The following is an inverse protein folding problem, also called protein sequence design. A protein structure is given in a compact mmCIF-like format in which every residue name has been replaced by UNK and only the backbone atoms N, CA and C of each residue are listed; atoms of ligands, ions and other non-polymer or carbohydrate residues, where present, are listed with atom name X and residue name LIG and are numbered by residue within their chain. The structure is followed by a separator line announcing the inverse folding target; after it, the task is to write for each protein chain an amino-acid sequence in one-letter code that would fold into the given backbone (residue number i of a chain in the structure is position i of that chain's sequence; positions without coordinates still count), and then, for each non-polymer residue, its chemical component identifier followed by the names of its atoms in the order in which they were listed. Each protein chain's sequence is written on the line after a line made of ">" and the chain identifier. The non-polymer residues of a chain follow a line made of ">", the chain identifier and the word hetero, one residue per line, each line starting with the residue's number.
data_IF_740879314703
#
_entry.id   IF_740879314703
#
_cell.length_a   1.000
_cell.length_b   1.000
_cell.length_c   1.000
_cell.angle_alpha   90.00
_cell.angle_beta   90.00
_cell.angle_gamma   90.00
#
_symmetry.space_group_name_H-M   'P 1'
#
loop_
_entity.id
_entity.type
_entity.pdbx_description
1 polymer ?
#
# COMPACT_ATOMS: atom_id res chain seq x y z
N UNK A 1 83.28 -68.14 29.01
CA UNK A 1 82.17 -66.82 28.85
C UNK A 1 81.00 -67.81 27.88
N UNK A 2 80.29 -68.02 28.97
CA UNK A 2 79.11 -68.79 28.72
C UNK A 2 78.48 -68.15 27.72
N UNK A 3 78.35 -68.79 26.42
CA UNK A 3 77.35 -68.18 25.21
C UNK A 3 75.67 -68.65 25.92
N UNK A 4 74.77 -68.02 26.41
CA UNK A 4 73.63 -67.68 26.98
C UNK A 4 72.57 -67.64 25.58
N UNK A 5 72.35 -68.70 24.77
CA UNK A 5 71.56 -69.27 23.84
C UNK A 5 69.93 -68.51 24.67
N UNK A 6 69.84 -67.63 25.16
CA UNK A 6 68.27 -67.00 25.34
C UNK A 6 67.36 -67.64 24.25
N UNK A 7 65.80 -67.99 24.69
CA UNK A 7 64.99 -68.46 23.26
C UNK A 7 64.68 -66.90 23.21
N UNK A 8 64.62 -66.24 21.53
CA UNK A 8 64.57 -65.03 20.83
C UNK A 8 62.90 -64.67 20.62
N UNK A 9 62.95 -64.06 22.16
CA UNK A 9 61.66 -63.19 21.92
C UNK A 9 61.45 -62.66 20.36
N UNK A 10 60.19 -63.46 19.91
CA UNK A 10 59.79 -62.80 18.40
C UNK A 10 59.44 -61.64 18.40
N UNK A 11 58.33 -61.18 19.59
CA UNK A 11 57.94 -59.84 19.38
C UNK A 11 59.24 -58.87 19.87
N UNK A 12 60.27 -58.97 20.75
CA UNK A 12 61.77 -58.34 21.22
C UNK A 12 62.22 -58.37 19.41
N UNK A 13 62.53 -59.09 18.53
CA UNK A 13 63.03 -59.16 17.36
C UNK A 13 62.03 -58.26 16.28
N UNK A 14 60.83 -58.39 16.34
CA UNK A 14 60.12 -57.70 15.24
C UNK A 14 60.20 -55.99 15.60
N UNK A 15 60.13 -55.87 17.33
CA UNK A 15 60.37 -54.24 17.34
C UNK A 15 61.88 -53.41 17.40
N UNK A 16 62.86 -54.65 17.24
CA UNK A 16 63.72 -54.64 17.00
C UNK A 16 64.07 -54.06 14.91
N UNK A 17 63.90 -55.01 14.57
CA UNK A 17 63.80 -54.94 13.09
C UNK A 17 62.65 -53.62 12.56
N UNK A 18 62.02 -53.42 13.30
CA UNK A 18 61.01 -52.16 13.07
C UNK A 18 61.55 -50.73 13.16
N UNK A 19 62.51 -50.87 14.40
CA UNK A 19 63.22 -49.61 14.77
C UNK A 19 64.92 -49.56 13.42
N UNK A 20 65.13 -50.64 13.36
CA UNK A 20 66.06 -50.72 11.86
C UNK A 20 65.36 -50.31 10.83
N UNK A 21 64.48 -50.41 10.45
CA UNK A 21 63.91 -49.83 9.18
C UNK A 21 63.25 -48.62 9.42
N UNK A 22 62.66 -48.13 10.49
CA UNK A 22 62.82 -46.66 10.50
C UNK A 22 64.36 -45.78 10.35
N UNK A 23 65.02 -46.45 10.87
CA UNK A 23 66.20 -45.92 11.51
C UNK A 23 66.94 -45.41 9.70
N UNK A 24 66.73 -47.08 9.36
CA UNK A 24 66.99 -46.69 7.88
C UNK A 24 66.35 -45.69 6.95
N UNK A 25 65.32 -45.95 7.04
CA UNK A 25 64.48 -44.76 6.27
C UNK A 25 64.57 -43.27 6.57
N UNK A 26 64.81 -43.16 7.56
CA UNK A 26 65.76 -41.52 8.42
C UNK A 26 67.08 -41.45 7.61
N UNK A 27 67.84 -42.17 7.65
CA UNK A 27 68.92 -42.06 7.35
C UNK A 27 69.53 -41.60 6.02
N UNK A 28 68.77 -42.23 5.34
CA UNK A 28 67.90 -42.25 3.41
C UNK A 28 68.15 -40.77 3.10
N UNK A 29 67.35 -40.51 4.24
CA UNK A 29 66.58 -38.87 4.08
C UNK A 29 67.90 -37.56 4.63
N UNK A 30 68.38 -38.21 5.45
CA UNK A 30 69.35 -37.09 6.36
C UNK A 30 70.50 -37.32 5.42
N UNK A 31 71.04 -38.00 4.69
CA UNK A 31 71.95 -38.00 4.02
C UNK A 31 72.17 -37.40 3.07
N UNK A 32 71.13 -37.65 1.96
CA UNK A 32 70.11 -36.96 0.97
C UNK A 32 70.42 -35.19 0.95
N UNK A 33 71.70 -34.88 0.41
CA UNK A 33 71.95 -33.38 0.44
C UNK A 33 70.64 -32.96 -0.27
N UNK A 34 69.57 -33.03 -1.41
CA UNK A 34 68.87 -32.44 -2.16
C UNK A 34 67.42 -32.52 -1.34
N UNK A 35 67.35 -33.50 -0.50
CA UNK A 35 66.22 -34.03 0.10
C UNK A 35 66.38 -33.40 1.49
N UNK A 36 67.23 -32.69 1.99
CA UNK A 36 67.90 -31.88 3.19
C UNK A 36 67.68 -30.69 2.89
N UNK A 37 67.87 -29.92 1.48
CA UNK A 37 67.74 -28.40 1.02
C UNK A 37 66.27 -28.27 0.69
N UNK A 38 65.77 -29.21 -0.07
CA UNK A 38 64.73 -28.96 -0.57
C UNK A 38 63.99 -30.18 -0.55
N UNK A 39 62.90 -30.79 0.45
CA UNK A 39 62.25 -31.68 1.27
C UNK A 39 60.70 -31.34 0.42
N UNK A 40 60.12 -31.64 -0.63
CA UNK A 40 58.61 -31.51 -1.28
C UNK A 40 57.91 -32.66 -1.60
N UNK A 41 56.67 -32.45 -0.71
CA UNK A 41 55.99 -33.64 -1.37
C UNK A 41 55.15 -33.16 -2.14
N UNK A 42 55.20 -33.23 -3.47
CA UNK A 42 54.81 -32.75 -4.75
C UNK A 42 53.89 -33.23 -4.93
N UNK A 43 52.84 -35.03 -4.51
CA UNK A 43 51.85 -35.35 -4.53
C UNK A 43 50.79 -34.67 -3.80
N UNK A 44 51.37 -34.50 -2.58
CA UNK A 44 50.33 -34.08 -1.59
C UNK A 44 50.04 -32.95 -1.92
N UNK A 45 50.94 -31.97 -2.32
CA UNK A 45 50.69 -30.56 -2.75
C UNK A 45 49.73 -30.35 -3.86
N UNK A 46 50.10 -30.98 -5.21
CA UNK A 46 48.95 -31.41 -6.14
C UNK A 46 47.48 -31.71 -5.79
N UNK A 47 47.58 -32.20 -4.71
CA UNK A 47 46.03 -32.86 -4.17
C UNK A 47 45.46 -32.17 -3.76
N UNK A 48 46.44 -30.98 -3.13
CA UNK A 48 45.51 -29.85 -1.90
C UNK A 48 45.08 -28.53 -3.21
N UNK A 49 45.83 -28.82 -4.19
CA UNK A 49 45.61 -27.71 -5.15
C UNK A 49 44.89 -28.01 -5.87
N UNK A 50 44.11 -29.12 -6.29
CA UNK A 50 43.07 -29.67 -6.81
C UNK A 50 41.63 -29.67 -5.96
N UNK A 51 42.09 -29.87 -4.94
CA UNK A 51 40.87 -29.80 -3.51
C UNK A 51 40.78 -28.10 -3.61
N UNK A 52 41.88 -27.39 -3.58
CA UNK A 52 41.25 -25.89 -3.72
C UNK A 52 40.25 -25.12 -4.55
N UNK A 53 41.09 -25.92 -5.77
CA UNK A 53 40.21 -25.09 -6.84
C UNK A 53 39.11 -25.92 -6.95
N UNK A 54 38.72 -27.16 -6.40
CA UNK A 54 36.66 -27.92 -6.62
C UNK A 54 36.05 -26.91 -5.64
N UNK A 55 36.51 -26.60 -4.70
CA UNK A 55 36.22 -26.09 -3.50
C UNK A 55 35.70 -24.66 -4.36
N UNK A 56 36.76 -23.81 -4.86
CA UNK A 56 36.48 -22.81 -5.37
C UNK A 56 35.28 -23.02 -6.46
N UNK A 57 35.19 -23.94 -7.68
CA UNK A 57 34.42 -23.97 -8.33
C UNK A 57 32.64 -24.03 -7.94
N UNK A 58 32.46 -25.27 -6.84
CA UNK A 58 31.76 -25.35 -6.05
C UNK A 58 30.79 -24.16 -5.40
N UNK A 59 31.85 -23.34 -4.39
CA UNK A 59 31.11 -21.59 -3.94
C UNK A 59 30.91 -21.00 -5.42
N UNK A 60 31.76 -20.88 -6.23
CA UNK A 60 31.16 -20.14 -7.30
C UNK A 60 29.72 -20.90 -8.16
N UNK A 61 29.68 -22.04 -8.35
CA UNK A 61 28.53 -22.51 -8.10
C UNK A 61 27.02 -22.37 -7.56
N UNK A 62 27.62 -22.32 -6.20
CA UNK A 62 26.56 -21.96 -5.16
C UNK A 62 26.35 -20.19 -5.46
N UNK A 63 27.04 -19.17 -5.74
CA UNK A 63 26.78 -17.99 -5.80
C UNK A 63 26.12 -18.03 -6.93
N UNK A 64 26.70 -18.11 -8.17
CA UNK A 64 26.13 -18.17 -9.48
C UNK A 64 24.76 -18.72 -9.30
N UNK A 65 24.17 -19.64 -8.64
CA UNK A 65 22.46 -20.15 -8.16
C UNK A 65 21.90 -19.03 -7.51
N UNK A 66 22.92 -18.63 -6.54
CA UNK A 66 21.68 -17.96 -5.34
C UNK A 66 21.30 -16.59 -6.43
N UNK A 67 22.60 -15.98 -7.42
CA UNK A 67 22.21 -14.69 -8.36
C UNK A 67 21.50 -14.78 -9.03
N UNK A 68 21.19 -16.18 -9.81
CA UNK A 68 19.87 -16.58 -10.51
C UNK A 68 18.61 -16.27 -9.61
N UNK A 69 18.08 -16.87 -8.86
CA UNK A 69 17.63 -16.96 -7.88
C UNK A 69 16.91 -15.57 -7.57
N UNK A 70 17.96 -14.20 -6.97
CA UNK A 70 18.13 -13.51 -7.03
C UNK A 70 17.34 -12.37 -7.92
N UNK A 71 17.56 -12.87 -9.18
CA UNK A 71 17.08 -12.09 -10.41
C UNK A 71 15.77 -12.51 -10.32
N UNK A 72 15.31 -14.01 -10.28
CA UNK A 72 13.85 -14.47 -10.67
C UNK A 72 12.91 -13.72 -9.76
N UNK A 73 13.43 -13.85 -8.37
CA UNK A 73 12.39 -13.08 -6.98
C UNK A 73 12.17 -11.57 -7.43
N UNK A 74 13.68 -10.76 -7.96
CA UNK A 74 13.47 -9.26 -8.45
C UNK A 74 12.21 -8.96 -9.65
N UNK A 75 12.42 -9.83 -10.54
CA UNK A 75 11.50 -9.62 -11.33
C UNK A 75 9.87 -10.18 -11.24
N UNK A 76 9.79 -11.31 -9.76
CA UNK A 76 8.51 -11.18 -9.53
C UNK A 76 8.02 -10.25 -9.09
N UNK A 77 8.77 -9.59 -8.37
CA UNK A 77 8.41 -8.37 -7.27
C UNK A 77 7.84 -7.42 -7.88
N UNK A 78 8.90 -6.94 -9.07
CA UNK A 78 8.76 -6.33 -10.19
C UNK A 78 6.82 -6.47 -10.64
N UNK A 79 6.69 -7.71 -11.13
CA UNK A 79 5.30 -7.67 -11.54
C UNK A 79 4.18 -7.45 -10.87
N UNK A 80 4.59 -8.28 -9.56
CA UNK A 80 3.70 -8.00 -8.16
C UNK A 80 3.23 -6.37 -8.05
N UNK A 81 4.30 -5.89 -8.11
CA UNK A 81 4.26 -3.98 -7.70
C UNK A 81 3.25 -3.85 -8.95
N UNK A 82 3.80 -4.07 -10.23
CA UNK A 82 2.86 -3.48 -11.10
C UNK A 82 1.52 -3.63 -10.73
N UNK A 83 0.92 -5.07 -10.72
CA UNK A 83 -0.37 -5.45 -10.40
C UNK A 83 -0.91 -4.97 -9.28
N UNK A 84 -0.19 -4.58 -8.37
CA UNK A 84 -1.00 -4.17 -6.96
C UNK A 84 -1.10 -2.45 -7.54
N UNK A 85 -0.40 -1.51 -8.39
CA UNK A 85 -0.45 -0.26 -8.45
C UNK A 85 -1.80 -0.49 -9.37
N UNK A 86 -1.98 -1.44 -10.46
CA UNK A 86 -3.32 -1.32 -11.23
C UNK A 86 -4.37 -1.58 -10.53
N UNK A 87 -4.33 -2.24 -9.64
CA UNK A 87 -5.34 -2.42 -8.57
C UNK A 87 -5.92 -1.44 -8.13
N UNK A 88 -5.27 -0.82 -7.40
CA UNK A 88 -4.94 1.02 -6.77
C UNK A 88 -6.09 1.48 -7.76
N UNK A 89 -5.57 1.95 -8.49
CA UNK A 89 -5.57 2.49 -9.66
C UNK A 89 -6.97 2.52 -10.36
N UNK A 90 -7.38 0.73 -10.12
CA UNK A 90 -8.97 0.37 -10.31
C UNK A 90 -9.55 0.89 -9.24
N UNK A 91 -9.65 0.41 -8.28
CA UNK A 91 -10.59 0.57 -6.98
C UNK A 91 -10.91 2.13 -6.80
N UNK A 92 -9.62 2.85 -6.70
CA UNK A 92 -9.52 4.08 -6.91
C UNK A 92 -10.84 4.99 -7.88
N UNK A 93 -10.71 4.56 -9.18
CA UNK A 93 -10.97 4.85 -10.12
C UNK A 93 -12.83 4.73 -10.21
N UNK A 94 -13.14 3.22 -9.63
CA UNK A 94 -14.40 2.72 -9.20
C UNK A 94 -15.12 3.65 -8.09
N UNK A 95 -14.36 3.84 -6.84
CA UNK A 95 -14.53 4.48 -5.77
C UNK A 95 -15.02 6.17 -6.27
N UNK A 96 -14.02 6.52 -7.18
CA UNK A 96 -14.75 8.45 -7.42
C UNK A 96 -16.17 7.74 -8.12
N UNK A 97 -16.21 6.89 -9.29
CA UNK A 97 -17.15 6.39 -10.22
C UNK A 97 -18.68 6.52 -8.92
N UNK A 98 -18.46 5.91 -8.02
CA UNK A 98 -19.35 5.56 -7.25
C UNK A 98 -19.76 6.76 -6.35
N UNK A 99 -19.05 7.99 -6.29
CA UNK A 99 -19.23 9.13 -6.08
C UNK A 99 -20.07 10.19 -6.84
N UNK A 100 -19.56 10.31 -7.95
CA UNK A 100 -19.86 10.71 -9.00
C UNK A 100 -21.52 10.56 -9.34
N UNK A 101 -21.93 8.82 -8.98
CA UNK A 101 -23.01 8.41 -9.54
C UNK A 101 -23.67 8.48 -8.33
N UNK A 102 -23.88 7.83 -7.20
CA UNK A 102 -24.51 8.31 -5.95
C UNK A 102 -24.17 8.69 -4.67
N UNK A 103 -23.21 9.49 -4.76
CA UNK A 103 -23.14 10.88 -3.98
C UNK A 103 -23.01 11.86 -4.20
N UNK A 104 -23.82 12.11 -5.29
CA UNK A 104 -24.00 13.95 -5.58
C UNK A 104 -24.76 14.35 -4.42
N UNK A 105 -24.47 15.77 -4.20
CA UNK A 105 -24.73 16.89 -3.45
C UNK A 105 -26.74 17.01 -3.66
N UNK A 106 -26.81 16.83 -4.84
CA UNK A 106 -28.01 16.72 -5.24
C UNK A 106 -29.37 15.56 -4.66
N UNK A 107 -28.49 14.40 -4.59
CA UNK A 107 -29.30 13.38 -4.17
C UNK A 107 -29.23 13.02 -2.93
N UNK A 108 -28.68 13.89 -1.86
CA UNK A 108 -28.91 14.53 -0.27
C UNK A 108 -30.04 14.58 -0.10
N UNK A 109 -30.72 14.23 1.40
CA UNK A 109 -32.33 14.04 2.16
C UNK A 109 -32.48 15.61 2.03
N UNK A 110 -31.37 16.57 2.36
CA UNK A 110 -31.37 17.95 2.51
C UNK A 110 -30.91 19.05 1.46
N UNK A 111 -31.17 18.23 0.40
CA UNK A 111 -30.91 19.45 -1.01
C UNK A 111 -31.64 20.73 -1.23
N UNK A 112 -33.10 20.25 -0.51
CA UNK A 112 -34.47 21.29 -0.92
C UNK A 112 -33.72 22.57 0.05
N UNK A 113 -33.11 22.12 1.04
CA UNK A 113 -32.44 23.05 2.15
C UNK A 113 -31.49 23.72 1.52
N UNK A 114 -30.37 22.96 1.31
CA UNK A 114 -29.04 23.45 0.72
C UNK A 114 -28.93 23.90 -0.28
N UNK A 115 -29.98 23.96 -1.52
CA UNK A 115 -29.96 24.09 -3.01
C UNK A 115 -29.63 25.75 -2.98
N UNK A 116 -28.61 26.22 -3.59
CA UNK A 116 -28.03 27.59 -4.08
C UNK A 116 -29.19 28.27 -4.61
N UNK A 117 -30.34 27.88 -5.34
CA UNK A 117 -30.61 28.45 -6.10
C UNK A 117 -32.04 28.35 -5.41
N UNK A 118 -32.17 28.01 -4.31
CA UNK A 118 -33.95 27.61 -3.34
C UNK A 118 -34.76 28.69 -3.60
N UNK A 119 -34.24 30.56 -3.24
CA UNK A 119 -34.83 31.81 -3.46
C UNK A 119 -35.40 32.03 -4.76
N UNK A 120 -34.70 31.29 -5.95
CA UNK A 120 -35.33 31.93 -7.63
C UNK A 120 -36.20 30.46 -7.66
N UNK A 121 -36.36 29.17 -7.00
CA UNK A 121 -37.71 28.10 -7.05
C UNK A 121 -38.50 28.54 -6.05
N UNK A 122 -38.48 29.54 -4.95
CA UNK A 122 -39.60 29.92 -3.91
C UNK A 122 -40.72 30.49 -4.62
N UNK A 123 -41.83 30.34 -4.04
CA UNK A 123 -42.78 31.54 -5.08
C UNK A 123 -43.23 32.55 -3.91
N UNK A 124 -43.39 33.38 -3.83
CA UNK A 124 -43.83 35.19 -3.44
C UNK A 124 -45.33 33.71 -2.15
N UNK A 125 -44.91 34.76 -0.91
CA UNK A 125 -45.63 34.19 0.18
C UNK A 125 -47.26 34.51 -0.08
N UNK A 126 -47.44 35.74 -1.00
CA UNK A 126 -49.11 35.49 -1.21
C UNK A 126 -48.59 36.11 -3.22
N UNK A 127 -49.75 35.58 -3.60
CA UNK A 127 -49.13 35.91 -4.75
C UNK A 127 -50.54 36.97 -5.84
N UNK A 128 -51.67 36.57 -4.97
CA UNK A 128 -52.61 37.30 -5.18
C UNK A 128 -53.57 37.54 -4.26
N UNK A 129 -54.90 38.37 -3.91
CA UNK A 129 -55.72 38.76 -3.44
C UNK A 129 -56.74 37.56 -2.85
N UNK A 130 -56.24 36.78 -3.87
CA UNK A 130 -57.13 36.04 -4.40
C UNK A 130 -57.14 34.24 -3.98
N UNK A 131 -55.73 34.16 -3.51
CA UNK A 131 -54.75 32.70 -3.19
C UNK A 131 -55.11 32.08 -2.20
N UNK A 132 -55.69 30.72 -2.73
CA UNK A 132 -56.45 30.01 -1.94
C UNK A 132 -55.54 29.23 -1.05
N UNK A 133 -54.32 29.46 -1.20
CA UNK A 133 -53.36 29.02 -0.32
C UNK A 133 -52.93 29.69 1.26
N UNK A 134 -53.95 30.86 1.18
CA UNK A 134 -53.66 32.03 2.47
C UNK A 134 -55.13 31.44 3.33
N UNK A 135 -55.00 30.63 4.16
CA UNK A 135 -55.79 30.13 5.49
C UNK A 135 -55.77 31.94 6.02
N UNK A 136 -56.32 31.54 7.23
CA UNK A 136 -56.79 32.90 8.37
C UNK A 136 -55.26 32.34 9.39
N UNK A 137 -54.65 30.95 9.43
CA UNK A 137 -53.63 30.85 10.82
C UNK A 137 -52.55 31.53 9.18
N UNK A 138 -52.13 31.66 7.87
CA UNK A 138 -51.03 32.45 7.41
C UNK A 138 -50.26 33.35 7.74
N UNK A 139 -51.40 34.02 8.31
CA UNK A 139 -51.31 35.25 8.52
C UNK A 139 -50.59 36.53 7.69
N UNK A 140 -50.76 36.06 6.68
CA UNK A 140 -50.53 36.91 5.07
C UNK A 140 -51.91 37.94 4.56
N UNK A 141 -52.91 37.38 4.64
CA UNK A 141 -54.01 38.45 4.66
C UNK A 141 -55.15 38.88 6.17
N UNK A 142 -55.58 39.95 6.17
CA UNK A 142 -56.11 40.45 7.47
C UNK A 142 -57.32 40.97 6.54
N UNK A 143 -58.26 40.64 7.05
CA UNK A 143 -60.25 41.35 6.82
C UNK A 143 -59.49 42.53 7.18
N UNK A 144 -59.03 43.29 7.89
CA UNK A 144 -58.83 44.71 8.23
C UNK A 144 -58.30 45.21 7.03
N UNK A 145 -57.57 44.79 6.42
CA UNK A 145 -57.14 45.56 4.95
C UNK A 145 -57.73 46.04 3.73
N UNK A 146 -58.23 46.89 3.74
CA UNK A 146 -59.60 47.90 3.03
C UNK A 146 -58.53 47.92 1.84
N UNK A 147 -58.36 47.24 0.88
CA UNK A 147 -58.05 47.55 -0.65
C UNK A 147 -58.96 48.63 -1.38
N UNK A 148 -60.41 48.39 -1.15
CA UNK A 148 -60.99 49.25 -1.85
C UNK A 148 -61.70 50.62 -0.93
N UNK A 149 -60.81 51.04 -0.38
CA UNK A 149 -61.14 52.31 0.83
C UNK A 149 -61.16 53.48 -0.29
N UNK A 150 -60.79 53.39 -1.44
CA UNK A 150 -60.46 54.68 -2.18
C UNK A 150 -62.11 54.79 -3.03
N UNK A 151 -62.68 54.15 -3.62
CA UNK A 151 -63.44 53.37 -3.53
C UNK A 151 -64.89 53.81 -2.48
N UNK A 152 -64.40 53.38 -2.21
CA UNK A 152 -65.85 53.67 -0.53
C UNK A 152 -65.90 55.24 0.20
N UNK A 153 -64.31 55.99 0.04
CA UNK A 153 -64.62 57.36 0.01
C UNK A 153 -64.89 58.03 -1.04
N UNK A 154 -65.15 58.11 -2.07
CA UNK A 154 -65.70 58.16 -3.42
C UNK A 154 -66.93 58.09 -3.15
N UNK A 155 -67.74 57.39 -2.97
CA UNK A 155 -68.81 56.82 -2.82
C UNK A 155 -69.49 57.73 -1.52
N UNK A 156 -68.71 57.57 -0.84
CA UNK A 156 -69.49 58.36 0.90
C UNK A 156 -69.51 60.22 0.10
N UNK A 157 -68.41 60.34 -0.29
CA UNK A 157 -68.54 61.81 -1.04
C UNK A 157 -69.92 62.71 -1.84
N UNK A 158 -69.92 61.19 -2.80
CA UNK A 158 -70.89 61.17 -3.47
C UNK A 158 -72.40 61.56 -3.21
N UNK A 159 -72.81 60.42 -2.52
CA UNK A 159 -73.43 60.32 -0.64
C UNK A 159 -73.83 61.52 -0.30
N UNK A 160 -72.73 62.48 0.52
CA UNK A 160 -72.60 63.58 0.83
C UNK A 160 -73.12 64.62 -0.06
N UNK A 161 -72.92 64.31 -1.09
CA UNK A 161 -73.30 66.13 -2.53
C UNK A 161 -74.63 65.61 -2.26
N UNK A 162 -75.49 64.37 -3.08
CA UNK A 162 -76.61 63.84 -3.10
C UNK A 162 -77.44 64.60 -2.25
N UNK A 163 -77.33 64.22 -0.60
CA UNK A 163 -77.80 64.75 0.65
C UNK A 163 -77.96 65.98 0.76
N UNK A 164 -76.93 66.62 0.68
CA UNK A 164 -76.61 68.49 0.63
C UNK A 164 -77.62 68.97 -0.93
N UNK A 165 -77.68 68.36 -1.46
CA UNK A 165 -78.42 68.96 -2.92
C UNK A 165 -80.07 68.34 -2.44
N UNK A 166 -80.43 67.42 -1.84
CA UNK A 166 -81.40 67.01 -1.22
C UNK A 166 -82.47 68.35 -0.10
N UNK A 167 -81.15 68.52 1.02
CA UNK A 167 -81.76 69.25 1.58
C UNK A 167 -81.78 70.70 1.10
N UNK A 168 -81.07 71.62 0.35
CA UNK A 168 -81.07 72.90 -0.38
C UNK A 168 -82.41 72.66 -0.86
N UNK A 169 -83.17 71.96 -1.28
CA UNK A 169 -84.19 71.54 -2.23
C UNK A 169 -85.33 72.04 -1.44
N UNK A 170 -85.83 72.23 0.09
CA UNK A 170 -86.57 72.35 0.69
C UNK A 170 -86.24 73.68 1.35
#
# INVERSE_FOLDING_TARGET
>A
MFLLNLPINIKEQAAIERRRSEEQKRLSRIFNVKYRTIGIDKTALDEQVQERQYMKELEKQRNDAFDREMIRNDLKQRLLEQEDFSEQRQCAQELNNYRLLYQKPEDSREWDLNDPKKWKKLTPARISDDDPRLSLSSGQKFAGEDLQKSIRKKFQQEQLKNYFDLQVKF
#
